data_IF_139524977272
#
_entry.id   IF_139524977272
#
_cell.length_a   1.000
_cell.length_b   1.000
_cell.length_c   1.000
_cell.angle_alpha   90.00
_cell.angle_beta   90.00
_cell.angle_gamma   90.00
#
_symmetry.space_group_name_H-M   'P 1'
#
loop_
_entity.id
_entity.type
_entity.pdbx_description
1 polymer ?
#
# COMPACT_ATOMS: atom_id res chain seq x y z
N UNK A 1 -54.74 -3.33 9.30
CA UNK A 1 -53.61 -3.41 8.38
C UNK A 1 -51.88 -3.98 9.20
N UNK A 2 -52.13 -4.86 8.18
CA UNK A 2 -50.44 -5.53 8.59
C UNK A 2 -49.34 -5.44 7.61
N UNK A 3 -48.69 -4.61 8.20
CA UNK A 3 -47.67 -3.91 7.29
C UNK A 3 -46.34 -5.10 7.47
N UNK A 4 -46.33 -5.54 6.12
CA UNK A 4 -45.41 -6.87 5.90
C UNK A 4 -44.00 -6.03 5.99
N UNK A 5 -43.30 -6.48 6.93
CA UNK A 5 -41.74 -5.68 6.76
C UNK A 5 -40.69 -6.84 5.90
N UNK A 6 -41.12 -6.70 4.97
CA UNK A 6 -40.23 -7.49 3.60
C UNK A 6 -38.87 -7.32 4.03
N UNK A 7 -38.09 -9.04 3.90
CA UNK A 7 -36.63 -8.89 3.90
C UNK A 7 -35.94 -7.98 3.15
N UNK A 8 -35.24 -7.17 3.84
CA UNK A 8 -33.99 -6.32 2.92
C UNK A 8 -32.67 -7.17 3.17
N UNK A 9 -32.78 -7.99 3.50
CA UNK A 9 -31.44 -9.01 3.46
C UNK A 9 -30.51 -9.18 2.48
N UNK A 10 -31.34 -9.12 1.03
CA UNK A 10 -30.56 -9.93 0.08
C UNK A 10 -29.94 -8.90 -0.88
N UNK A 11 -30.16 -8.11 -1.01
CA UNK A 11 -29.69 -6.87 -2.11
C UNK A 11 -27.95 -6.87 -2.61
N UNK A 12 -27.18 -7.11 -1.42
CA UNK A 12 -25.36 -7.27 -1.52
C UNK A 12 -25.09 -8.63 -2.28
N UNK A 13 -26.25 -9.47 -2.44
CA UNK A 13 -25.79 -10.76 -3.09
C UNK A 13 -25.76 -11.03 -4.09
N UNK A 14 -26.41 -10.07 -5.11
CA UNK A 14 -26.59 -9.96 -6.50
C UNK A 14 -25.85 -10.58 -7.29
N UNK A 15 -26.24 -11.38 -8.46
CA UNK A 15 -24.83 -12.64 -9.22
C UNK A 15 -24.21 -11.15 -9.80
N UNK A 16 -25.20 -10.10 -10.33
CA UNK A 16 -23.93 -9.29 -10.83
C UNK A 16 -22.56 -8.33 -9.91
N UNK A 17 -22.66 -8.40 -8.56
CA UNK A 17 -22.10 -7.72 -7.74
C UNK A 17 -20.58 -9.38 -8.04
N UNK A 18 -20.81 -10.23 -7.58
CA UNK A 18 -20.14 -11.56 -7.90
C UNK A 18 -18.89 -11.07 -9.15
N UNK A 19 -19.86 -10.72 -10.47
CA UNK A 19 -18.66 -10.74 -11.53
C UNK A 19 -18.01 -9.45 -11.12
N UNK A 20 -18.21 -8.56 -10.36
CA UNK A 20 -17.83 -7.06 -10.20
C UNK A 20 -16.52 -7.43 -9.24
N UNK A 21 -16.97 -8.35 -8.37
CA UNK A 21 -16.07 -8.38 -7.66
C UNK A 21 -14.70 -9.64 -7.88
N UNK A 22 -15.13 -10.25 -9.01
CA UNK A 22 -14.33 -11.40 -9.39
C UNK A 22 -13.49 -10.21 -10.47
N UNK A 23 -13.80 -9.73 -11.17
CA UNK A 23 -13.22 -8.53 -12.10
C UNK A 23 -12.51 -7.35 -11.54
N UNK A 24 -12.65 -7.12 -10.23
CA UNK A 24 -11.93 -6.68 -9.57
C UNK A 24 -10.45 -7.21 -9.18
N UNK A 25 -10.53 -8.73 -8.76
CA UNK A 25 -9.55 -9.61 -8.46
C UNK A 25 -8.60 -9.87 -9.53
N UNK A 26 -9.28 -10.17 -10.60
CA UNK A 26 -8.34 -10.14 -11.76
C UNK A 26 -7.53 -8.94 -12.26
N UNK A 27 -8.59 -7.58 -11.70
CA UNK A 27 -7.75 -6.51 -12.30
C UNK A 27 -6.29 -5.97 -11.28
N UNK A 28 -6.80 -6.60 -10.17
CA UNK A 28 -5.36 -6.15 -8.98
C UNK A 28 -4.41 -7.21 -8.87
N UNK A 29 -4.65 -8.42 -9.33
CA UNK A 29 -3.77 -9.60 -9.87
C UNK A 29 -2.84 -9.09 -11.08
N UNK A 30 -3.00 -8.69 -11.60
CA UNK A 30 -2.67 -8.24 -13.23
C UNK A 30 -1.73 -6.94 -12.52
N UNK A 31 -2.31 -6.08 -11.63
CA UNK A 31 -1.39 -4.36 -12.32
C UNK A 31 -0.21 -4.43 -11.77
N UNK A 32 0.56 -5.49 -10.74
CA UNK A 32 1.83 -5.38 -10.46
C UNK A 32 2.58 -5.77 -11.74
N UNK A 33 2.00 -6.68 -12.83
CA UNK A 33 2.70 -7.36 -13.60
C UNK A 33 3.72 -5.89 -14.52
N UNK A 34 3.00 -5.30 -15.27
CA UNK A 34 3.50 -4.24 -15.78
C UNK A 34 4.48 -2.96 -14.95
N UNK A 35 5.64 -3.18 -14.57
CA UNK A 35 6.55 -2.49 -14.05
C UNK A 35 5.67 -1.59 -12.49
N UNK A 36 4.43 -2.14 -12.33
CA UNK A 36 4.05 -2.16 -11.10
C UNK A 36 3.27 -1.02 -11.19
N UNK A 37 2.72 -0.71 -12.73
CA UNK A 37 1.92 0.60 -13.33
C UNK A 37 2.63 2.10 -13.25
N UNK A 38 4.10 1.37 -13.21
CA UNK A 38 4.56 3.26 -13.41
C UNK A 38 4.75 3.99 -14.64
N UNK A 39 4.40 3.42 -15.80
CA UNK A 39 4.14 4.47 -17.13
C UNK A 39 2.40 4.70 -16.89
N UNK A 40 2.41 6.14 -17.72
CA UNK A 40 1.55 6.73 -17.71
C UNK A 40 0.11 5.80 -18.69
N UNK A 41 0.52 5.62 -19.58
CA UNK A 41 -0.59 4.69 -20.13
C UNK A 41 -0.69 3.38 -19.24
N UNK A 42 -0.10 2.69 -18.53
CA UNK A 42 -0.49 1.64 -17.73
C UNK A 42 -1.19 1.84 -16.23
N UNK A 43 -1.10 2.94 -16.04
CA UNK A 43 -1.75 3.31 -14.45
C UNK A 43 -3.48 4.26 -15.29
N UNK A 44 -3.51 4.96 -15.99
CA UNK A 44 -4.36 5.53 -17.08
C UNK A 44 -5.59 4.04 -17.13
N UNK A 45 -5.13 3.23 -18.11
CA UNK A 45 -5.95 2.07 -18.25
C UNK A 45 -6.46 1.24 -16.93
N UNK A 46 -5.05 1.02 -16.13
CA UNK A 46 -5.97 0.59 -14.89
C UNK A 46 -6.58 1.43 -14.06
N UNK A 47 -6.75 2.39 -13.89
CA UNK A 47 -7.99 3.52 -13.40
C UNK A 47 -9.22 3.59 -14.52
N UNK A 48 -9.11 3.50 -16.03
CA UNK A 48 -10.31 3.01 -16.65
C UNK A 48 -10.77 2.05 -16.37
N UNK A 49 -9.91 0.85 -15.98
CA UNK A 49 -10.95 -0.53 -15.34
C UNK A 49 -11.29 -0.44 -14.07
N UNK A 50 -10.80 0.40 -13.38
CA UNK A 50 -11.29 0.32 -12.21
C UNK A 50 -12.73 1.71 -12.24
N UNK A 51 -12.63 2.84 -12.72
CA UNK A 51 -14.04 3.21 -13.36
C UNK A 51 -15.30 2.78 -13.56
N UNK A 52 -15.25 1.52 -14.84
CA UNK A 52 -15.90 0.87 -15.68
C UNK A 52 -16.67 0.03 -14.65
N UNK A 53 -15.76 -0.86 -13.97
CA UNK A 53 -15.80 -1.70 -12.39
C UNK A 53 -17.21 -1.18 -11.33
N UNK A 54 -16.35 0.40 -10.99
CA UNK A 54 -17.02 1.11 -9.87
C UNK A 54 -18.54 1.70 -10.40
N UNK A 55 -18.91 2.23 -12.44
CA UNK A 55 -19.78 2.36 -12.92
C UNK A 55 -20.95 1.31 -13.08
N UNK A 56 -20.20 0.34 -13.30
CA UNK A 56 -21.01 -1.34 -13.41
C UNK A 56 -21.69 -1.72 -11.90
N UNK A 57 -21.13 -1.71 -11.10
CA UNK A 57 -21.44 -1.59 -9.62
C UNK A 57 -22.56 -0.75 -9.22
N UNK A 58 -22.20 0.41 -9.64
CA UNK A 58 -23.46 1.27 -9.03
C UNK A 58 -24.82 1.59 -10.14
N UNK A 59 -24.98 1.11 -11.15
CA UNK A 59 -25.82 0.91 -12.24
C UNK A 59 -26.51 -0.64 -11.94
N UNK A 60 -25.84 -1.42 -11.29
CA UNK A 60 -26.33 -3.10 -10.56
C UNK A 60 -27.04 -2.43 -9.37
N UNK A 61 -26.76 -1.52 -8.47
CA UNK A 61 -27.12 -1.43 -7.40
C UNK A 61 -28.04 -0.15 -6.67
N UNK A 62 -28.37 0.43 -8.42
CA UNK A 62 -28.80 2.16 -8.12
C UNK A 62 -29.76 1.95 -7.04
N UNK A 63 -30.65 0.71 -7.25
CA UNK A 63 -32.20 0.57 -6.02
C UNK A 63 -31.52 0.42 -4.95
N UNK A 64 -30.55 0.42 -4.84
CA UNK A 64 -30.19 0.12 -3.04
C UNK A 64 -28.94 1.01 -2.52
N UNK A 65 -28.84 2.14 -3.21
CA UNK A 65 -27.60 3.13 -3.10
C UNK A 65 -27.40 3.22 -1.56
N UNK A 66 -28.84 3.04 -0.92
CA UNK A 66 -28.92 3.94 0.53
C UNK A 66 -28.33 3.05 1.44
N UNK A 67 -28.11 1.60 1.30
CA UNK A 67 -27.46 0.56 1.84
C UNK A 67 -26.25 0.67 1.93
N UNK A 68 -25.73 1.52 0.76
CA UNK A 68 -24.30 1.99 0.20
C UNK A 68 -23.97 2.74 1.12
N UNK A 69 -24.80 4.05 1.58
CA UNK A 69 -24.47 5.24 2.14
C UNK A 69 -24.20 4.70 3.72
N UNK A 70 -25.46 3.66 4.36
CA UNK A 70 -25.11 3.39 5.41
C UNK A 70 -23.93 1.95 5.75
N UNK A 71 -23.51 1.78 4.88
CA UNK A 71 -22.13 0.83 4.83
C UNK A 71 -21.22 1.79 4.89
N UNK A 72 -21.02 2.90 4.19
CA UNK A 72 -19.95 3.63 4.35
C UNK A 72 -19.86 5.19 5.95
N UNK A 73 -21.08 5.14 6.50
CA UNK A 73 -21.57 6.39 7.11
C UNK A 73 -20.46 5.90 8.22
N UNK A 74 -19.71 5.03 8.77
CA UNK A 74 -18.99 5.30 9.81
C UNK A 74 -17.77 5.45 9.47
N UNK A 75 -17.16 5.66 8.26
CA UNK A 75 -16.10 6.67 7.52
C UNK A 75 -16.11 7.47 6.60
N UNK A 76 -17.23 8.07 7.08
CA UNK A 76 -17.76 9.43 6.44
C UNK A 76 -16.64 10.67 6.45
N UNK A 77 -16.04 11.08 7.57
CA UNK A 77 -15.42 11.95 7.86
C UNK A 77 -14.35 12.10 6.63
N UNK A 78 -13.00 11.08 7.12
CA UNK A 78 -12.09 10.83 6.18
C UNK A 78 -12.56 10.60 4.10
N UNK A 79 -13.79 10.28 4.23
CA UNK A 79 -14.09 10.24 2.75
C UNK A 79 -14.41 11.75 2.08
N UNK A 80 -15.24 12.54 2.90
CA UNK A 80 -15.75 13.73 2.59
C UNK A 80 -13.87 14.62 2.72
N UNK A 81 -13.13 14.49 3.94
CA UNK A 81 -11.85 15.09 3.18
C UNK A 81 -11.00 14.65 2.27
N UNK A 82 -11.06 13.40 1.73
CA UNK A 82 -10.20 12.95 0.70
C UNK A 82 -10.98 13.51 -0.66
N UNK A 83 -12.64 13.62 -0.79
CA UNK A 83 -13.01 13.54 -1.43
C UNK A 83 -13.11 15.32 -1.42
N UNK A 84 -12.86 16.35 -0.61
CA UNK A 84 -12.30 17.79 -0.38
C UNK A 84 -10.83 18.12 -1.28
N UNK A 85 -9.98 16.77 -0.73
CA UNK A 85 -8.74 17.34 -0.99
C UNK A 85 -8.37 16.96 -2.81
N UNK A 86 -9.41 15.88 -3.30
CA UNK A 86 -9.73 15.48 -4.81
C UNK A 86 -10.31 17.06 -5.51
N UNK A 87 -11.34 17.57 -5.02
CA UNK A 87 -11.74 18.68 -5.15
C UNK A 87 -10.46 20.00 -5.07
N UNK A 88 -9.59 20.62 -4.17
CA UNK A 88 -8.41 21.03 -3.90
C UNK A 88 -7.42 20.66 -5.50
N UNK A 89 -7.45 19.62 -5.52
CA UNK A 89 -6.81 19.70 -6.93
C UNK A 89 -6.99 19.84 -8.60
N UNK A 90 -8.17 19.56 -8.60
CA UNK A 90 -9.19 20.51 -9.32
C UNK A 90 -9.01 21.71 -9.27
N UNK A 91 -9.40 22.60 -8.19
CA UNK A 91 -9.17 23.73 -7.95
C UNK A 91 -6.97 24.20 -8.32
N UNK A 92 -6.49 23.33 -7.91
CA UNK A 92 -5.06 23.86 -8.80
C UNK A 92 -4.90 23.61 -10.08
N UNK A 93 -5.77 22.95 -11.14
CA UNK A 93 -6.14 22.99 -12.74
C UNK A 93 -7.08 24.13 -13.05
N UNK A 94 -7.86 24.47 -12.55
CA UNK A 94 -8.83 25.22 -13.15
C UNK A 94 -7.97 27.14 -12.61
N UNK A 95 -8.33 27.36 -14.04
CA UNK A 95 -7.71 28.72 -14.36
C UNK A 95 -8.45 29.75 -13.37
N UNK A 96 -7.52 30.58 -12.43
CA UNK A 96 -8.12 31.58 -11.55
C UNK A 96 -8.06 32.79 -11.62
N UNK A 97 -8.85 33.59 -11.49
CA UNK A 97 -8.53 35.04 -11.56
C UNK A 97 -7.11 35.87 -11.26
N UNK A 98 -5.85 36.37 -11.15
CA UNK A 98 -4.82 36.51 -10.52
C UNK A 98 -4.62 37.12 -9.55
N UNK A 99 -5.56 37.87 -9.09
CA UNK A 99 -6.13 38.31 -7.49
C UNK A 99 -5.95 37.13 -6.61
N UNK A 100 -6.42 35.56 -6.79
CA UNK A 100 -6.58 34.82 -6.51
C UNK A 100 -5.88 33.72 -6.69
N UNK A 101 -4.58 34.02 -8.25
CA UNK A 101 -3.49 33.10 -7.99
C UNK A 101 -2.46 33.62 -7.32
N UNK A 102 -2.40 34.89 -7.23
CA UNK A 102 -1.39 35.64 -6.05
C UNK A 102 -1.19 35.30 -5.03
N UNK A 103 -1.49 34.12 -4.45
CA UNK A 103 -1.30 33.30 -3.44
C UNK A 103 -0.61 32.37 -3.92
N UNK A 104 0.41 32.77 -4.89
CA UNK A 104 1.15 31.54 -5.72
C UNK A 104 1.94 32.26 -6.14
N UNK A 105 1.74 33.63 -6.87
CA UNK A 105 3.50 34.47 -7.10
C UNK A 105 3.01 35.37 -7.96
N UNK A 106 4.34 36.44 -7.89
CA UNK A 106 4.76 37.63 -8.87
C UNK A 106 5.37 37.15 -10.16
N UNK A 107 4.79 36.83 -10.88
CA UNK A 107 5.40 37.54 -11.87
C UNK A 107 4.52 37.72 -13.05
N UNK A 108 4.18 38.88 -13.67
CA UNK A 108 4.22 39.54 -14.29
C UNK A 108 4.17 38.93 -15.80
N UNK A 109 3.27 39.63 -16.52
CA UNK A 109 3.16 39.81 -17.67
C UNK A 109 2.17 38.68 -18.79
N UNK A 110 1.52 38.37 -18.20
CA UNK A 110 0.79 37.37 -19.16
C UNK A 110 -0.61 37.17 -18.28
N UNK A 111 -1.82 37.44 -18.92
CA UNK A 111 -2.94 36.86 -19.10
C UNK A 111 -4.09 37.36 -17.90
N UNK A 112 -5.06 37.89 -17.62
CA UNK A 112 -5.88 38.28 -16.33
C UNK A 112 -6.54 36.50 -15.80
N UNK A 113 -6.01 35.37 -16.34
CA UNK A 113 -5.90 33.79 -15.99
C UNK A 113 -5.21 33.06 -15.74
N UNK A 114 -4.51 32.32 -14.36
CA UNK A 114 -3.83 31.27 -14.56
C UNK A 114 -4.17 30.44 -13.27
N UNK A 115 -3.41 29.55 -13.60
CA UNK A 115 -3.38 28.39 -13.17
C UNK A 115 -2.75 28.10 -11.13
N UNK A 116 -3.21 27.36 -10.57
CA UNK A 116 -1.90 27.28 -9.11
C UNK A 116 -1.04 26.32 -9.65
N UNK A 117 -1.71 25.57 -9.96
CA UNK A 117 -0.29 24.36 -10.81
C UNK A 117 0.46 24.91 -12.13
N UNK A 118 1.60 24.31 -11.91
CA UNK A 118 2.50 25.25 -12.81
C UNK A 118 2.50 24.25 -14.31
N UNK A 119 2.07 23.22 -14.09
CA UNK A 119 1.88 22.40 -15.53
C UNK A 119 0.27 21.56 -14.79
N UNK A 120 -0.58 22.42 -15.32
CA UNK A 120 -2.28 22.07 -15.25
C UNK A 120 -2.48 20.47 -15.90
N UNK A 121 -1.34 19.67 -17.24
CA UNK A 121 -1.98 18.78 -17.41
C UNK A 121 -0.72 17.36 -16.62
N UNK A 122 -0.04 17.30 -16.18
CA UNK A 122 0.43 16.99 -15.11
C UNK A 122 -0.41 16.50 -13.63
N UNK A 123 -0.88 17.64 -13.23
CA UNK A 123 -1.86 17.59 -12.28
C UNK A 123 -2.99 16.52 -12.57
N UNK A 124 -3.80 17.19 -13.75
CA UNK A 124 -4.77 16.23 -14.16
C UNK A 124 -4.49 14.91 -13.75
N UNK A 125 -3.45 14.27 -14.71
CA UNK A 125 -2.94 13.05 -14.63
C UNK A 125 -3.08 12.99 -13.43
N UNK A 126 -2.44 12.98 -12.61
CA UNK A 126 -2.58 12.70 -11.11
C UNK A 126 -3.83 12.75 -10.27
N UNK A 127 -4.43 13.97 -10.59
CA UNK A 127 -5.83 13.42 -9.91
C UNK A 127 -6.46 12.38 -10.54
N UNK A 128 -6.42 12.03 -11.75
CA UNK A 128 -6.84 10.87 -12.40
C UNK A 128 -6.92 9.70 -11.90
N UNK A 129 -5.28 9.29 -11.01
CA UNK A 129 -4.57 8.56 -10.72
C UNK A 129 -5.45 8.24 -9.09
N UNK A 130 -4.81 9.88 -8.47
CA UNK A 130 -5.84 9.81 -6.96
C UNK A 130 -7.27 9.08 -7.09
N UNK A 131 -8.55 9.63 -8.10
CA UNK A 131 -9.26 9.75 -8.16
C UNK A 131 -9.89 7.91 -8.24
N UNK A 132 -8.76 7.28 -8.95
CA UNK A 132 -8.95 5.81 -9.07
C UNK A 132 -8.67 5.11 -7.62
N UNK A 133 -7.55 5.56 -7.23
CA UNK A 133 -7.07 5.13 -5.36
C UNK A 133 -8.18 5.24 -4.78
N UNK A 134 -8.89 6.56 -4.41
CA UNK A 134 -10.07 5.86 -3.57
C UNK A 134 -11.69 5.63 -4.11
N UNK A 135 -11.32 5.29 -5.40
CA UNK A 135 -12.72 5.01 -6.02
C UNK A 135 -12.44 3.27 -5.63
N UNK A 136 -11.59 2.62 -5.96
CA UNK A 136 -10.86 1.23 -5.75
C UNK A 136 -11.16 1.04 -4.62
N UNK A 137 -11.33 1.96 -3.03
CA UNK A 137 -11.14 1.85 -1.96
C UNK A 137 -12.30 1.81 -1.77
N UNK A 138 -13.00 2.62 -1.90
CA UNK A 138 -14.73 2.73 -1.67
C UNK A 138 -15.30 1.27 -2.70
N UNK A 139 -15.07 1.28 -3.51
CA UNK A 139 -15.76 -0.32 -4.22
C UNK A 139 -15.35 -1.52 -3.38
N UNK A 140 -14.41 -1.56 -2.71
CA UNK A 140 -14.19 -2.80 -2.47
C UNK A 140 -14.64 -2.79 -1.13
N UNK A 141 -14.73 -1.27 0.11
CA UNK A 141 -15.89 -1.32 1.15
C UNK A 141 -16.82 -1.81 0.56
N UNK A 142 -17.70 -1.84 -0.61
CA UNK A 142 -19.11 -2.14 -0.87
C UNK A 142 -18.79 -3.49 -1.39
N UNK A 143 -17.68 -3.77 -1.82
CA UNK A 143 -17.86 -5.70 -2.33
C UNK A 143 -17.42 -6.37 -0.98
N UNK A 144 -16.90 -6.24 -0.01
CA UNK A 144 -16.89 -6.83 0.91
C UNK A 144 -17.99 -7.06 2.13
N UNK A 145 -18.32 -7.40 1.64
CA UNK A 145 -19.65 -7.57 2.75
C UNK A 145 -19.81 -9.40 3.20
N UNK A 146 -18.89 -10.05 3.14
CA UNK A 146 -18.54 -11.97 3.65
C UNK A 146 -17.30 -11.81 3.99
N UNK A 147 -17.00 -12.69 4.69
CA UNK A 147 -15.86 -13.41 5.24
C UNK A 147 -15.19 -14.04 4.20
N UNK A 148 -16.12 -14.80 2.98
CA UNK A 148 -15.30 -15.05 2.28
C UNK A 148 -14.61 -14.21 0.92
N UNK A 149 -15.71 -13.41 0.64
CA UNK A 149 -14.84 -12.10 -0.19
C UNK A 149 -13.38 -11.78 0.50
N UNK A 150 -13.72 -11.42 1.72
CA UNK A 150 -12.39 -10.75 2.79
C UNK A 150 -11.15 -12.14 2.56
N UNK A 151 -11.60 -12.79 2.78
CA UNK A 151 -10.63 -14.15 2.52
C UNK A 151 -9.79 -14.22 1.02
N UNK A 152 -10.83 -14.25 0.00
CA UNK A 152 -10.49 -14.34 -1.06
C UNK A 152 -9.67 -13.13 -1.77
N UNK A 153 -10.16 -12.14 -1.26
CA UNK A 153 -9.40 -10.68 -1.95
C UNK A 153 -7.79 -10.64 -0.83
N UNK A 154 -7.72 -10.96 0.60
CA UNK A 154 -6.69 -11.12 0.74
C UNK A 154 -5.49 -12.51 0.04
N UNK A 155 -6.27 -13.37 -0.03
CA UNK A 155 -5.20 -14.66 -0.58
C UNK A 155 -4.98 -13.66 -2.07
N UNK A 156 -5.76 -13.48 -3.16
CA UNK A 156 -5.30 -13.18 -4.30
C UNK A 156 -3.98 -12.22 -4.28
N UNK A 157 -4.55 -10.77 -3.36
CA UNK A 157 -2.97 -10.04 -3.33
C UNK A 157 -1.70 -11.22 -2.71
N UNK A 158 -1.93 -11.88 -1.61
CA UNK A 158 -1.02 -12.72 -1.03
C UNK A 158 -0.09 -14.00 -2.39
N UNK A 159 -1.16 -14.29 -2.78
CA UNK A 159 -0.55 -15.59 -4.23
C UNK A 159 0.02 -14.88 -5.18
N UNK A 160 -0.57 -13.86 -5.86
CA UNK A 160 -0.11 -12.62 -6.68
C UNK A 160 1.49 -12.15 -6.45
N UNK A 161 1.43 -11.38 -5.15
CA UNK A 161 2.65 -11.27 -4.91
C UNK A 161 4.10 -12.27 -4.68
N UNK A 162 3.33 -13.66 -4.12
CA UNK A 162 4.30 -14.78 -3.89
C UNK A 162 4.96 -15.24 -5.39
N UNK A 163 3.88 -15.18 -6.21
CA UNK A 163 4.31 -15.79 -7.65
C UNK A 163 5.41 -14.67 -8.28
N UNK A 164 4.99 -12.73 -8.12
CA UNK A 164 6.18 -12.40 -8.49
C UNK A 164 7.12 -12.32 -7.20
N UNK A 165 7.35 -12.92 -6.29
CA UNK A 165 8.63 -13.26 -5.44
C UNK A 165 9.24 -14.37 -6.01
N UNK A 166 8.72 -15.37 -6.42
CA UNK A 166 9.22 -16.50 -6.77
C UNK A 166 9.94 -16.44 -8.51
N UNK A 167 9.04 -15.48 -9.24
CA UNK A 167 9.99 -14.97 -10.50
C UNK A 167 10.45 -14.04 -10.18
N UNK A 168 11.08 -13.29 -9.39
CA UNK A 168 11.91 -12.22 -8.93
C UNK A 168 13.30 -13.11 -8.33
N UNK A 169 13.07 -14.44 -7.85
CA UNK A 169 14.36 -14.71 -7.08
C UNK A 169 14.90 -15.87 -8.47
N UNK A 170 14.01 -16.48 -9.25
CA UNK A 170 14.63 -17.17 -10.75
C UNK A 170 15.22 -16.17 -11.63
N UNK A 171 14.39 -14.75 -11.95
CA UNK A 171 15.45 -13.74 -12.53
C UNK A 171 16.80 -12.97 -11.83
N UNK A 172 16.49 -13.15 -10.76
CA UNK A 172 17.97 -12.77 -9.78
C UNK A 172 19.11 -13.51 -9.61
N UNK A 173 18.80 -14.96 -9.53
CA UNK A 173 20.23 -15.99 -9.60
C UNK A 173 20.25 -16.38 -10.79
N UNK A 174 19.01 -16.23 -12.14
CA UNK A 174 19.30 -16.61 -13.76
C UNK A 174 20.10 -15.33 -14.41
N UNK A 175 20.22 -14.20 -13.51
CA UNK A 175 20.60 -12.97 -13.91
C UNK A 175 19.98 -12.49 -15.24
N UNK A 176 18.45 -12.60 -15.14
CA UNK A 176 17.68 -12.48 -16.26
C UNK A 176 17.27 -13.57 -17.09
N UNK A 177 17.58 -14.30 -17.05
CA UNK A 177 17.03 -15.83 -18.38
C UNK A 177 15.86 -15.62 -18.53
N UNK A 178 14.76 -15.49 -17.64
CA UNK A 178 13.38 -15.91 -18.14
C UNK A 178 12.99 -14.36 -17.82
N UNK A 179 13.36 -13.28 -17.69
CA UNK A 179 13.17 -11.90 -17.80
C UNK A 179 12.01 -11.08 -18.87
N UNK A 180 10.26 -10.95 -18.64
CA UNK A 180 9.36 -11.11 -19.15
C UNK A 180 8.97 -9.94 -19.21
N UNK A 181 9.45 -9.03 -18.47
CA UNK A 181 9.40 -7.66 -18.05
C UNK A 181 9.72 -6.48 -18.71
N UNK A 182 11.56 -6.58 -18.89
CA UNK A 182 12.30 -5.61 -19.09
C UNK A 182 11.78 -5.48 -20.66
N UNK A 183 11.88 -6.50 -21.26
CA UNK A 183 11.36 -6.04 -22.79
C UNK A 183 10.29 -5.27 -23.39
N UNK A 184 9.56 -4.82 -22.05
CA UNK A 184 8.55 -3.27 -22.42
C UNK A 184 9.07 -1.86 -22.46
N UNK A 185 9.88 -1.53 -23.55
CA UNK A 185 10.34 -0.27 -22.90
C UNK A 185 9.79 1.03 -22.07
N UNK A 186 10.00 1.61 -21.28
CA UNK A 186 11.86 1.88 -21.37
C UNK A 186 12.94 1.60 -20.38
N UNK A 187 12.58 0.38 -19.91
CA UNK A 187 13.36 -0.29 -18.88
C UNK A 187 14.34 -2.05 -19.37
N UNK A 188 15.73 -1.20 -18.66
CA UNK A 188 16.74 -1.83 -18.58
C UNK A 188 17.14 -2.75 -17.27
N UNK A 189 16.66 -3.75 -16.42
CA UNK A 189 17.21 -3.58 -15.22
C UNK A 189 18.18 -4.77 -15.24
N UNK A 190 19.17 -4.45 -13.98
CA UNK A 190 19.98 -5.44 -13.98
C UNK A 190 19.51 -6.44 -12.84
N UNK A 191 19.16 -7.48 -13.01
CA UNK A 191 18.98 -8.79 -12.39
C UNK A 191 20.59 -9.01 -11.07
N UNK A 192 21.62 -8.71 -11.75
CA UNK A 192 22.39 -8.96 -10.92
C UNK A 192 22.72 -8.17 -9.31
N UNK A 193 22.06 -6.69 -9.67
CA UNK A 193 22.61 -5.89 -8.61
C UNK A 193 21.34 -6.32 -7.16
N UNK A 194 20.16 -6.46 -7.55
CA UNK A 194 19.09 -6.63 -6.86
C UNK A 194 18.14 -7.57 -7.37
N UNK A 195 17.11 -8.29 -6.35
CA UNK A 195 15.79 -8.56 -6.93
C UNK A 195 15.18 -7.20 -6.68
N UNK A 196 14.27 -7.40 -8.16
CA UNK A 196 12.98 -5.95 -8.05
C UNK A 196 11.71 -6.47 -8.40
N UNK A 197 11.68 -7.91 -8.49
CA UNK A 197 10.42 -8.26 -9.58
C UNK A 197 9.75 -7.76 -10.62
N UNK A 198 8.55 -7.44 -11.08
CA UNK A 198 8.39 -6.83 -12.55
C UNK A 198 8.16 -5.26 -11.94
N UNK A 199 9.21 -4.79 -10.88
CA UNK A 199 9.03 -3.09 -11.29
C UNK A 199 10.35 -3.03 -11.28
N UNK A 200 10.67 -1.60 -11.96
CA UNK A 200 11.53 -1.12 -12.32
C UNK A 200 12.68 -0.37 -11.35
N UNK A 201 12.32 -0.62 -9.79
CA UNK A 201 13.32 0.14 -9.08
C UNK A 201 13.08 -0.67 -7.10
N UNK A 202 14.10 -1.67 -7.19
CA UNK A 202 14.13 -2.34 -6.15
C UNK A 202 13.47 -1.99 -4.58
N UNK A 203 13.50 -0.84 -4.57
CA UNK A 203 12.70 -0.12 -3.09
C UNK A 203 11.25 0.31 -3.16
N UNK A 204 10.68 0.28 -4.40
CA UNK A 204 9.32 0.26 -4.68
C UNK A 204 8.84 -1.73 -4.65
N UNK A 205 9.83 -2.74 -5.04
CA UNK A 205 9.17 -3.68 -4.84
C UNK A 205 9.62 -4.49 -3.33
N UNK A 206 10.29 -4.01 -2.57
CA UNK A 206 10.72 -3.81 -1.12
C UNK A 206 9.42 -3.43 -0.64
N UNK A 207 8.56 -2.15 -0.75
CA UNK A 207 7.43 -1.83 -0.33
C UNK A 207 6.25 -2.68 -0.63
N UNK A 208 6.31 -3.13 -1.72
CA UNK A 208 5.23 -4.07 -2.37
C UNK A 208 5.37 -5.20 -1.51
N UNK A 209 6.66 -6.06 -1.11
CA UNK A 209 6.53 -6.88 -0.28
C UNK A 209 6.25 -6.66 1.24
N UNK A 210 6.52 -5.49 1.77
CA UNK A 210 6.40 -5.54 3.11
C UNK A 210 4.76 -5.19 3.17
N UNK A 211 4.32 -4.70 1.87
CA UNK A 211 2.38 -4.60 2.20
C UNK A 211 1.81 -5.85 2.52
N UNK A 212 2.50 -6.97 1.48
CA UNK A 212 1.85 -8.02 1.26
C UNK A 212 2.15 -9.48 2.23
N UNK A 213 3.32 -9.30 2.50
CA UNK A 213 3.77 -10.35 3.52
C UNK A 213 3.33 -10.61 4.98
N UNK A 214 2.91 -9.91 5.45
CA UNK A 214 1.83 -9.73 6.86
C UNK A 214 0.51 -10.60 6.64
N UNK A 215 0.02 -10.22 4.66
CA UNK A 215 -1.32 -11.21 4.63
C UNK A 215 -1.33 -12.35 4.72
N UNK A 216 -0.16 -13.03 4.78
CA UNK A 216 0.63 -14.73 4.78
C UNK A 216 0.44 -14.99 6.06
N UNK A 217 0.66 -14.52 7.17
CA UNK A 217 0.81 -14.93 8.54
C UNK A 217 -0.77 -14.22 8.62
N UNK A 218 -1.47 -13.58 8.29
CA UNK A 218 -2.97 -13.35 8.53
C UNK A 218 -3.99 -14.92 8.01
N UNK A 219 -3.43 -14.76 7.12
CA UNK A 219 -4.16 -16.25 6.28
C UNK A 219 -4.01 -17.40 7.03
N UNK A 220 -2.62 -17.84 7.29
CA UNK A 220 -2.43 -19.03 7.89
C UNK A 220 -2.77 -18.93 9.70
N UNK A 221 -3.31 -18.10 10.31
CA UNK A 221 -4.19 -17.96 11.63
C UNK A 221 -5.55 -17.82 11.36
N UNK A 222 -5.75 -17.44 10.18
CA UNK A 222 -6.97 -17.97 9.67
C UNK A 222 -7.64 -19.52 9.93
N UNK A 223 -6.37 -19.80 8.97
CA UNK A 223 -6.60 -21.45 8.99
C UNK A 223 -7.09 -22.13 10.17
N UNK A 224 -5.57 -22.02 11.13
CA UNK A 224 -5.15 -22.69 12.23
C UNK A 224 -6.42 -22.83 13.34
N UNK A 225 -7.45 -22.04 13.06
CA UNK A 225 -8.36 -22.45 13.72
C UNK A 225 -9.72 -23.20 13.14
N UNK A 226 -9.48 -23.37 11.92
CA UNK A 226 -10.68 -24.26 12.09
C UNK A 226 -10.31 -25.76 11.62
N UNK A 227 -8.74 -26.19 11.68
CA UNK A 227 -8.60 -27.70 12.39
C UNK A 227 -7.98 -28.42 13.64
N UNK A 228 -8.68 -27.42 14.40
CA UNK A 228 -8.26 -28.09 16.02
C UNK A 228 -8.76 -29.26 16.34
N UNK A 229 -9.36 -29.82 15.70
CA UNK A 229 -10.45 -31.19 16.18
C UNK A 229 -10.24 -32.22 14.93
N UNK A 230 -8.88 -32.34 14.59
CA UNK A 230 -8.64 -33.72 13.68
C UNK A 230 -7.20 -34.28 13.82
N UNK A 231 -6.65 -34.38 14.96
CA UNK A 231 -5.34 -34.98 15.03
C UNK A 231 -5.39 -36.21 16.40
N UNK A 232 -5.58 -36.99 15.94
CA UNK A 232 -5.51 -38.42 17.22
C UNK A 232 -4.85 -39.19 16.06
N UNK A 233 -3.43 -40.00 16.69
CA UNK A 233 -2.66 -41.06 15.69
C UNK A 233 -1.85 -41.22 14.89
N UNK A 234 -1.28 -39.96 14.11
CA UNK A 234 -0.59 -39.67 13.31
C UNK A 234 1.03 -40.20 13.60
N UNK A 235 2.07 -40.37 13.22
CA UNK A 235 3.37 -40.19 13.60
C UNK A 235 3.81 -38.71 13.71
N UNK A 236 5.23 -38.49 13.74
CA UNK A 236 5.35 -37.52 13.81
C UNK A 236 6.07 -37.02 12.11
N UNK A 237 6.58 -38.02 11.22
CA UNK A 237 6.60 -37.45 9.88
C UNK A 237 5.44 -37.31 9.70
N UNK A 238 4.85 -37.63 9.21
CA UNK A 238 3.37 -38.35 9.10
C UNK A 238 2.69 -36.85 8.92
N UNK A 239 2.77 -36.05 10.32
CA UNK A 239 2.39 -34.82 10.43
C UNK A 239 3.22 -33.80 10.08
N UNK A 240 4.39 -33.33 9.93
CA UNK A 240 5.39 -32.66 9.22
C UNK A 240 4.86 -32.65 7.83
N UNK A 241 4.88 -33.99 7.08
CA UNK A 241 4.39 -34.22 5.84
C UNK A 241 2.86 -33.71 5.37
N UNK A 242 2.22 -33.54 6.27
CA UNK A 242 0.45 -33.25 5.79
C UNK A 242 0.66 -31.90 6.10
N UNK A 243 1.49 -31.10 6.80
CA UNK A 243 1.59 -29.87 7.33
C UNK A 243 2.02 -28.91 6.35
N UNK A 244 3.19 -29.58 5.74
CA UNK A 244 3.80 -29.18 4.44
C UNK A 244 3.25 -29.09 3.02
N UNK A 245 2.20 -30.57 2.81
CA UNK A 245 1.39 -30.49 2.07
C UNK A 245 0.16 -29.64 2.04
N UNK A 246 -0.12 -29.09 3.36
CA UNK A 246 -1.26 -27.98 3.71
C UNK A 246 -1.47 -26.85 2.84
N UNK A 247 -2.75 -26.19 3.02
CA UNK A 247 -3.16 -24.89 2.29
C UNK A 247 -1.85 -23.88 3.41
N UNK A 248 -2.01 -24.24 4.67
CA UNK A 248 -0.54 -24.26 5.70
C UNK A 248 0.57 -23.47 5.39
N UNK A 249 0.57 -24.93 4.77
CA UNK A 249 2.15 -24.76 4.36
C UNK A 249 2.74 -24.75 2.99
N UNK A 250 2.05 -24.48 2.25
CA UNK A 250 1.73 -23.52 1.06
C UNK A 250 1.86 -21.92 1.10
N UNK A 251 1.11 -21.46 2.22
CA UNK A 251 1.28 -20.32 2.74
C UNK A 251 2.60 -20.16 3.65
N UNK A 252 3.28 -20.89 4.40
CA UNK A 252 4.39 -20.84 4.80
C UNK A 252 5.94 -20.99 3.84
N UNK A 253 5.59 -21.36 2.80
CA UNK A 253 6.45 -21.94 1.53
C UNK A 253 6.66 -20.68 0.95
N UNK A 254 5.34 -20.02 1.01
CA UNK A 254 5.13 -18.58 0.33
C UNK A 254 5.70 -17.38 0.62
N UNK A 255 5.33 -17.62 2.71
CA UNK A 255 6.44 -16.69 3.27
C UNK A 255 7.53 -16.45 3.04
N UNK A 256 8.08 -17.75 3.03
CA UNK A 256 9.76 -18.37 3.05
C UNK A 256 10.16 -17.43 1.24
N UNK A 257 9.72 -17.49 0.83
CA UNK A 257 9.70 -17.44 -0.98
C UNK A 257 10.27 -15.69 -0.82
N UNK A 258 8.76 -15.36 -0.03
CA UNK A 258 8.83 -13.88 -0.15
C UNK A 258 9.65 -13.08 0.90
N UNK A 259 9.92 -13.29 1.61
CA UNK A 259 11.04 -13.08 2.63
C UNK A 259 12.30 -12.84 2.26
N UNK A 260 12.78 -14.31 1.92
CA UNK A 260 13.78 -14.31 0.89
C UNK A 260 13.87 -13.34 -0.41
N UNK A 261 13.11 -12.79 -0.95
CA UNK A 261 13.37 -11.73 -2.05
C UNK A 261 13.06 -10.55 -1.38
N UNK A 262 12.34 -10.10 -0.14
CA UNK A 262 12.68 -8.88 0.07
C UNK A 262 14.34 -8.48 0.76
N UNK A 263 14.59 -9.73 1.39
CA UNK A 263 16.23 -9.82 1.29
C UNK A 263 16.88 -9.18 0.58
N UNK A 264 16.70 -9.97 -1.14
CA UNK A 264 17.33 -9.40 -2.04
C UNK A 264 17.29 -8.38 -3.01
N UNK A 265 16.00 -7.53 -2.63
CA UNK A 265 16.01 -6.44 -2.69
C UNK A 265 17.16 -5.71 -2.08
N UNK A 266 17.87 -5.96 -1.65
CA UNK A 266 18.77 -5.14 -1.00
C UNK A 266 18.63 -3.89 -0.60
N UNK A 267 17.21 -3.45 -0.33
CA UNK A 267 16.93 -2.58 0.16
C UNK A 267 16.87 -1.90 1.64
N UNK A 268 17.60 -1.39 2.18
CA UNK A 268 17.59 -0.60 3.46
C UNK A 268 16.74 -0.28 4.42
N UNK A 269 15.84 0.80 3.40
CA UNK A 269 14.93 0.92 3.67
C UNK A 269 13.98 0.05 3.94
N UNK A 270 13.79 -0.82 3.43
CA UNK A 270 12.24 -1.33 3.27
C UNK A 270 12.76 -2.60 4.61
N UNK A 271 13.69 -3.30 4.01
CA UNK A 271 14.06 -4.41 5.54
C UNK A 271 14.11 -3.60 6.45
N UNK A 272 14.31 -2.35 7.11
CA UNK A 272 14.27 -2.12 8.16
C UNK A 272 12.88 -1.66 8.59
N UNK A 273 11.92 -1.22 7.97
CA UNK A 273 11.19 -0.68 7.91
C UNK A 273 9.88 -1.86 8.26
N UNK A 274 10.30 -2.67 7.43
CA UNK A 274 9.58 -4.05 7.65
C UNK A 274 9.49 -4.47 9.28
N UNK A 275 10.74 -4.80 9.70
CA UNK A 275 11.07 -5.01 11.02
C UNK A 275 10.39 -4.40 11.79
N UNK A 276 10.56 -2.98 11.88
CA UNK A 276 10.27 -2.26 12.88
C UNK A 276 8.48 -2.23 12.80
N UNK A 277 7.79 -2.03 11.81
CA UNK A 277 6.63 -2.79 11.48
C UNK A 277 6.23 -3.77 12.63
N UNK A 278 6.34 -4.77 11.89
CA UNK A 278 5.93 -6.28 12.99
C UNK A 278 6.67 -5.25 14.56
N UNK A 279 7.25 -5.38 15.02
CA UNK A 279 7.55 -4.42 16.51
C UNK A 279 6.30 -3.42 16.44
N UNK A 280 6.05 -2.69 16.29
CA UNK A 280 4.80 -1.73 16.27
C UNK A 280 3.83 -2.61 17.18
N UNK A 281 3.77 -2.88 15.13
CA UNK A 281 1.92 -3.66 15.27
C UNK A 281 2.55 -4.79 16.91
N UNK A 282 3.12 -5.78 16.95
CA UNK A 282 3.41 -6.33 18.38
C UNK A 282 2.97 -6.00 19.14
N UNK A 283 4.06 -4.69 19.80
CA UNK A 283 3.42 -4.07 20.75
C UNK A 283 2.32 -3.40 21.05
N UNK A 284 1.32 -2.38 19.59
CA UNK A 284 -0.24 -2.17 20.18
C UNK A 284 -1.08 -3.24 19.88
N UNK A 285 -0.74 -4.45 19.52
CA UNK A 285 -1.78 -5.58 20.08
C UNK A 285 -1.71 -6.34 21.68
N UNK A 286 -0.01 -6.33 22.26
CA UNK A 286 -0.39 -6.80 23.55
C UNK A 286 -0.59 -5.81 24.30
N UNK A 287 -0.27 -4.47 24.31
CA UNK A 287 -1.13 -3.63 24.80
C UNK A 287 -2.38 -3.20 24.91
N UNK A 288 -3.32 -3.43 23.76
CA UNK A 288 -4.74 -3.84 23.91
C UNK A 288 -5.19 -4.68 24.51
N UNK A 289 -4.51 -6.02 25.15
CA UNK A 289 -4.62 -7.12 25.74
C UNK A 289 -4.62 -6.92 27.20
N UNK A 290 -5.61 -7.29 27.95
CA UNK A 290 -6.39 -7.17 29.15
C UNK A 290 -5.25 -8.43 29.91
N UNK A 291 -4.39 -8.70 29.91
CA UNK A 291 -3.43 -10.04 30.52
C UNK A 291 -3.26 -9.37 31.75
N UNK A 292 -2.46 -9.74 32.36
CA UNK A 292 -1.62 -10.37 33.35
C UNK A 292 -0.11 -9.40 33.25
N UNK A 293 0.53 -9.02 34.03
CA UNK A 293 1.94 -8.23 33.29
C UNK A 293 3.14 -9.31 33.04
N UNK A 294 2.71 -10.85 34.05
CA UNK A 294 3.72 -11.98 33.90
C UNK A 294 3.71 -12.73 32.41
N UNK A 295 2.20 -12.75 31.56
CA UNK A 295 1.59 -13.20 30.84
C UNK A 295 2.60 -12.51 29.28
N UNK A 296 2.12 -11.35 29.77
CA UNK A 296 2.85 -10.26 28.82
C UNK A 296 4.43 -10.07 28.15
N UNK A 297 4.91 -10.59 29.67
CA UNK A 297 6.52 -10.25 29.63
C UNK A 297 6.88 -11.88 28.69
N UNK A 298 6.46 -13.02 29.48
CA UNK A 298 6.38 -13.94 28.32
C UNK A 298 6.08 -13.67 27.01
N UNK A 299 5.15 -13.40 26.43
CA UNK A 299 4.94 -13.50 25.02
C UNK A 299 5.94 -12.32 24.91
N UNK A 300 6.49 -10.99 25.08
CA UNK A 300 7.27 -10.21 24.67
C UNK A 300 8.82 -10.94 24.92
N UNK A 301 9.25 -11.97 25.26
CA UNK A 301 10.67 -12.34 25.32
C UNK A 301 10.45 -13.52 24.66
N UNK A 302 9.09 -14.44 23.72
CA UNK A 302 9.64 -14.99 23.00
C UNK A 302 8.91 -14.45 21.62
N UNK A 303 8.66 -13.07 21.48
CA UNK A 303 8.55 -12.44 20.32
C UNK A 303 10.14 -12.19 19.92
N UNK A 304 11.19 -11.60 21.11
CA UNK A 304 12.26 -11.14 21.15
C UNK A 304 13.48 -12.19 21.03
N UNK A 305 12.92 -13.77 21.31
CA UNK A 305 13.69 -14.81 20.78
C UNK A 305 13.34 -14.93 19.10
N UNK A 306 12.22 -14.85 18.52
CA UNK A 306 11.12 -14.90 17.33
C UNK A 306 12.55 -13.97 16.79
N UNK A 307 12.42 -12.50 17.22
CA UNK A 307 12.79 -11.64 16.71
C UNK A 307 14.69 -12.19 16.21
N UNK A 308 15.39 -12.54 17.41
CA UNK A 308 16.25 -12.92 17.04
C UNK A 308 17.26 -14.03 16.38
N UNK A 309 16.40 -15.06 16.65
CA UNK A 309 16.06 -16.00 14.93
C UNK A 309 16.23 -15.60 13.59
N UNK A 310 15.22 -14.53 13.33
CA UNK A 310 15.32 -13.76 12.12
C UNK A 310 16.66 -13.06 11.81
N UNK A 311 17.05 -12.84 13.04
CA UNK A 311 18.07 -11.88 12.66
C UNK A 311 19.66 -12.80 12.27
N UNK A 312 19.27 -14.02 13.15
CA UNK A 312 20.45 -14.78 12.03
C UNK A 312 20.18 -15.19 11.24
N UNK A 313 19.31 -15.97 10.89
CA UNK A 313 18.97 -16.07 9.21
C UNK A 313 19.16 -15.14 8.13
N UNK A 314 19.19 -14.17 8.67
CA UNK A 314 19.21 -13.09 7.86
C UNK A 314 20.88 -12.55 7.46
N UNK A 315 21.54 -12.79 8.48
CA UNK A 315 22.94 -12.71 8.39
C UNK A 315 23.81 -14.27 7.65
N UNK A 316 23.02 -15.15 8.21
CA UNK A 316 23.26 -16.61 7.20
C UNK A 316 23.29 -16.54 5.68
N UNK A 317 21.51 -15.70 5.29
CA UNK A 317 21.54 -15.50 3.85
C UNK A 317 22.68 -14.39 3.39
N UNK A 318 23.47 -14.14 3.87
CA UNK A 318 24.28 -13.22 3.04
C UNK A 318 24.32 -11.81 2.68
N UNK A 319 23.01 -10.94 3.80
CA UNK A 319 22.41 -9.95 3.44
C UNK A 319 23.59 -8.99 3.68
N UNK A 320 24.69 -9.42 4.70
CA UNK A 320 25.59 -8.73 5.69
C UNK A 320 26.62 -8.40 4.33
N UNK A 321 27.26 -9.71 3.46
CA UNK A 321 28.23 -9.33 2.22
C UNK A 321 27.44 -8.52 1.16
N UNK A 322 26.01 -8.40 0.95
CA UNK A 322 25.36 -7.08 0.44
C UNK A 322 25.36 -6.10 0.72
N UNK A 323 25.30 -5.88 1.74
CA UNK A 323 25.34 -4.30 2.66
C UNK A 323 26.73 -3.88 2.85
N UNK A 324 27.79 -5.02 2.75
CA UNK A 324 28.72 -4.26 3.73
C UNK A 324 29.47 -3.88 1.88
N UNK A 325 29.19 -4.89 1.12
CA UNK A 325 29.96 -4.38 -0.51
C UNK A 325 29.48 -3.26 -0.72
N UNK A 326 28.25 -2.89 -0.31
CA UNK A 326 27.53 -1.38 -1.09
C UNK A 326 28.11 -0.35 -0.37
N UNK A 327 28.25 -0.50 0.99
CA UNK A 327 28.88 0.40 2.15
C UNK A 327 29.99 1.08 1.44
N UNK A 328 30.98 -0.20 0.86
CA UNK A 328 32.25 -0.45 0.29
C UNK A 328 32.68 0.61 -1.11
N UNK A 329 31.24 -0.11 -1.77
CA UNK A 329 31.86 0.09 -3.09
C UNK A 329 31.34 1.49 -3.37
N UNK A 330 29.97 1.99 -2.59
CA UNK A 330 29.52 3.64 -2.87
C UNK A 330 29.52 4.49 -2.36
N UNK A 331 30.35 4.40 -1.16
CA UNK A 331 30.44 5.17 -0.20
C UNK A 331 28.46 5.31 0.39
N UNK A 332 28.84 5.65 1.74
CA UNK A 332 27.80 6.24 2.48
C UNK A 332 27.64 7.73 1.95
N UNK A 333 27.04 8.06 0.89
CA UNK A 333 25.99 9.33 0.71
C UNK A 333 25.22 10.02 1.32
N UNK A 334 24.99 10.06 2.59
CA UNK A 334 23.91 10.50 3.28
C UNK A 334 23.50 12.03 2.46
N UNK A 335 24.44 12.43 1.97
CA UNK A 335 24.03 13.40 1.30
C UNK A 335 23.15 13.94 0.07
N UNK A 336 23.13 12.58 -0.68
CA UNK A 336 22.33 12.85 -1.76
C UNK A 336 20.40 12.81 -1.66
N UNK A 337 20.11 11.90 -0.74
CA UNK A 337 18.65 12.13 0.01
C UNK A 337 18.80 13.35 0.80
N UNK A 338 19.37 13.86 1.73
CA UNK A 338 19.47 15.38 2.29
C UNK A 338 19.09 16.21 1.10
N UNK A 339 20.30 16.25 -0.01
CA UNK A 339 20.16 17.23 -0.75
C UNK A 339 18.79 17.70 -1.80
N UNK A 340 18.58 16.11 -1.77
CA UNK A 340 17.04 15.83 -2.73
C UNK A 340 15.26 16.75 -1.63
N UNK A 341 15.92 16.17 -0.07
CA UNK A 341 15.06 16.70 0.80
C UNK A 341 15.18 18.55 1.03
N UNK A 342 16.15 19.20 0.74
CA UNK A 342 16.66 20.27 0.70
C UNK A 342 15.59 20.91 -0.26
N UNK A 343 15.82 20.21 -1.51
CA UNK A 343 15.50 20.78 -2.97
C UNK A 343 13.96 20.85 -2.65
N UNK A 344 12.96 19.75 -2.15
CA UNK A 344 12.14 19.77 -1.84
C UNK A 344 11.40 20.80 -0.60
N UNK A 345 12.03 21.29 0.52
CA UNK A 345 11.88 22.36 1.36
C UNK A 345 12.13 23.40 0.87
N UNK A 346 12.92 23.91 -0.23
CA UNK A 346 13.44 25.27 -0.97
C UNK A 346 12.20 25.28 -1.98
N UNK A 347 11.32 24.17 -2.51
CA UNK A 347 10.22 24.29 -3.27
C UNK A 347 9.01 24.86 -2.05
N UNK A 348 9.00 24.57 -1.09
CA UNK A 348 7.50 24.72 0.39
C UNK A 348 7.59 25.74 0.25
N UNK A 349 8.92 26.50 0.41
CA UNK A 349 9.37 27.70 1.13
C UNK A 349 8.62 28.93 0.35
N UNK A 350 8.58 28.56 -1.02
CA UNK A 350 8.31 29.40 -2.18
C UNK A 350 6.55 29.46 -1.83
N UNK A 351 6.09 28.20 -2.26
CA UNK A 351 4.51 27.76 -1.73
C UNK A 351 4.04 27.23 -0.94
N UNK A 352 4.12 27.55 -0.12
CA UNK A 352 3.69 27.03 1.49
C UNK A 352 2.39 26.50 1.71
N UNK A 353 1.79 27.43 0.78
CA UNK A 353 -0.19 26.91 1.54
C UNK A 353 -0.74 25.69 0.08
N UNK A 354 -0.56 26.34 -0.83
CA UNK A 354 -1.17 25.57 -2.11
C UNK A 354 -0.53 24.32 -2.61
N UNK A 355 0.54 24.83 -2.81
CA UNK A 355 2.21 23.76 -3.56
C UNK A 355 1.87 24.10 -4.64
N UNK A 356 2.66 23.45 -5.62
CA UNK A 356 2.85 24.25 -7.32
C UNK A 356 2.08 22.76 -8.09
N UNK A 357 1.21 22.92 -7.65
CA UNK A 357 0.65 21.10 -8.39
C UNK A 357 1.01 19.91 -8.26
N UNK A 358 -0.30 19.14 -7.75
CA UNK A 358 0.10 17.59 -8.08
C UNK A 358 1.13 16.84 -8.65
N UNK A 359 2.08 16.47 -8.84
CA UNK A 359 3.07 15.81 -9.57
C UNK A 359 3.99 16.47 -10.16
N UNK A 360 4.09 18.22 -10.02
CA UNK A 360 5.15 18.44 -10.61
C UNK A 360 6.48 18.92 -9.62
N UNK A 361 7.13 18.13 -8.73
CA UNK A 361 7.93 18.09 -8.26
C UNK A 361 9.56 17.56 -9.35
N UNK A 362 9.06 16.54 -10.24
CA UNK A 362 10.11 16.16 -11.32
C UNK A 362 10.71 17.26 -11.75
N UNK A 363 9.25 18.07 -12.24
CA UNK A 363 9.58 19.72 -12.90
C UNK A 363 10.49 20.41 -12.42
N UNK A 364 10.02 20.56 -11.15
CA UNK A 364 10.63 22.17 -10.92
C UNK A 364 11.91 21.81 -9.79
N UNK A 365 12.19 20.77 -9.90
CA UNK A 365 13.41 20.37 -8.45
C UNK A 365 14.89 20.83 -9.87
N UNK A 366 15.01 20.72 -11.25
CA UNK A 366 16.30 21.54 -11.78
C UNK A 366 16.27 22.99 -10.92
N UNK A 367 15.20 23.88 -11.00
CA UNK A 367 15.08 24.83 -10.46
C UNK A 367 16.23 25.36 -9.25
N UNK A 368 15.43 24.24 -8.35
CA UNK A 368 16.45 24.71 -6.97
C UNK A 368 16.78 23.40 -6.34
N UNK A 369 17.84 22.24 -7.51
CA UNK A 369 18.65 21.17 -7.27
C UNK A 369 19.76 21.94 -6.93
N UNK A 370 20.02 22.05 -5.59
CA UNK A 370 21.43 21.85 -4.76
C UNK A 370 22.91 22.31 -6.24
N UNK A 371 24.02 22.66 -6.41
CA UNK A 371 25.05 22.69 -7.23
C UNK A 371 26.05 21.14 -6.97
N UNK A 372 25.38 20.80 -5.00
CA UNK A 372 26.25 20.06 -5.00
C UNK A 372 25.91 18.29 -5.50
N UNK A 373 24.81 18.41 -5.91
CA UNK A 373 24.30 17.25 -6.59
C UNK A 373 24.78 16.45 -8.20
N UNK A 374 25.54 17.90 -8.45
CA UNK A 374 26.56 17.84 -10.12
C UNK A 374 24.97 17.90 -11.27
N UNK A 375 25.39 17.91 -12.50
CA UNK A 375 24.92 18.18 -13.41
C UNK A 375 24.03 16.36 -14.00
N UNK A 376 24.87 15.57 -13.42
CA UNK A 376 24.19 14.17 -14.15
C UNK A 376 23.49 13.59 -13.14
N UNK A 377 23.49 13.81 -11.47
CA UNK A 377 22.33 13.58 -10.95
C UNK A 377 20.98 13.60 -11.13
N UNK A 378 19.78 13.40 -11.49
CA UNK A 378 18.69 13.44 -11.53
C UNK A 378 18.04 13.33 -11.17
N UNK A 379 17.72 13.42 -9.91
CA UNK A 379 16.53 12.55 -8.89
C UNK A 379 15.63 12.86 -9.35
N UNK A 380 14.46 12.21 -9.92
CA UNK A 380 12.95 12.51 -10.62
C UNK A 380 11.87 12.73 -9.01
N UNK A 381 12.84 12.36 -7.79
CA UNK A 381 11.45 12.35 -6.75
C UNK A 381 12.34 13.41 -5.66
N UNK A 382 11.47 13.09 -4.73
CA UNK A 382 12.16 13.78 -3.48
C UNK A 382 12.77 12.28 -2.40
N UNK A 383 12.50 11.43 -2.76
CA UNK A 383 12.37 10.35 -1.84
C UNK A 383 12.16 10.57 -0.20
N UNK A 384 10.78 10.75 -0.16
CA UNK A 384 10.27 11.08 0.65
C UNK A 384 8.66 11.60 0.14
N UNK A 385 7.98 10.59 0.38
CA UNK A 385 6.25 10.76 -0.08
C UNK A 385 5.51 12.26 0.55
N UNK A 386 6.04 12.68 2.04
CA UNK A 386 5.55 13.68 2.82
C UNK A 386 6.05 14.95 2.30
N UNK A 387 6.92 14.54 2.35
CA UNK A 387 8.21 16.31 1.64
C UNK A 387 7.53 16.17 0.09
N UNK A 388 7.28 15.58 -0.71
CA UNK A 388 6.82 15.52 -1.98
C UNK A 388 5.72 16.19 -2.11
N UNK A 389 4.47 15.63 -1.14
CA UNK A 389 3.33 15.80 -1.42
C UNK A 389 3.10 17.38 -0.87
N UNK A 390 4.23 17.66 0.21
CA UNK A 390 4.28 18.93 1.10
C UNK A 390 4.50 20.20 -0.16
N UNK A 391 5.71 19.66 -1.09
CA UNK A 391 5.93 20.56 -1.96
C UNK A 391 4.65 20.88 -3.16
N UNK A 392 3.80 19.44 -3.42
CA UNK A 392 3.10 19.68 -4.76
C UNK A 392 2.12 20.61 -4.31
N UNK A 393 1.54 19.85 -3.00
CA UNK A 393 0.17 20.71 -2.53
C UNK A 393 0.27 21.42 -1.41
N UNK A 394 1.23 21.98 -1.10
CA UNK A 394 1.08 22.97 0.16
C UNK A 394 0.68 22.19 1.31
N UNK A 395 1.03 22.90 2.40
CA UNK A 395 -0.02 22.75 3.76
C UNK A 395 -1.19 22.27 3.53
N UNK A 396 -2.36 22.63 3.09
CA UNK A 396 -3.41 22.82 2.73
C UNK A 396 -3.88 21.46 2.16
N UNK A 397 -3.56 20.72 1.04
CA UNK A 397 -3.83 19.64 0.11
C UNK A 397 -2.53 18.14 1.44
N UNK A 398 -1.84 19.11 1.97
CA UNK A 398 -0.62 17.90 2.93
C UNK A 398 -2.17 17.49 4.41
N UNK A 399 -2.68 18.66 4.83
CA UNK A 399 -3.42 18.76 5.51
C UNK A 399 -4.67 17.44 5.77
N UNK A 400 -5.44 17.67 4.43
CA UNK A 400 -6.61 17.15 3.68
C UNK A 400 -6.35 15.28 4.40
N UNK A 401 -4.91 14.91 2.82
CA UNK A 401 -4.75 14.33 2.76
C UNK A 401 -4.14 13.23 4.24
N UNK A 402 -3.47 13.98 5.07
CA UNK A 402 -2.50 13.54 6.46
C UNK A 402 -3.98 13.11 7.43
N UNK A 403 -4.95 14.01 7.30
CA UNK A 403 -5.80 14.00 8.79
C UNK A 403 -6.96 12.85 8.01
N UNK A 404 -6.71 12.68 7.15
CA UNK A 404 -7.94 11.58 6.48
C UNK A 404 -7.06 10.07 6.80
N UNK A 405 -6.06 9.79 6.13
CA UNK A 405 -5.07 8.75 6.49
C UNK A 405 -5.05 8.87 8.21
N UNK A 406 -4.94 9.80 8.90
CA UNK A 406 -4.98 9.32 10.15
C UNK A 406 -6.35 9.22 10.70
N UNK A 407 -7.41 9.66 10.73
CA UNK A 407 -8.49 9.15 11.07
C UNK A 407 -8.79 7.80 10.34
N UNK A 408 -8.09 7.50 9.50
CA UNK A 408 -8.15 5.93 8.65
C UNK A 408 -7.59 5.00 9.81
N UNK A 409 -6.31 5.59 10.03
CA UNK A 409 -5.43 4.65 10.86
C UNK A 409 -5.81 4.52 12.36
N UNK A 410 -6.28 5.29 13.01
CA UNK A 410 -7.48 5.66 14.46
C UNK A 410 -8.25 4.54 14.16
N UNK A 411 -8.66 4.60 13.11
CA UNK A 411 -10.14 3.40 13.02
C UNK A 411 -9.60 2.43 12.74
N UNK A 412 -8.49 1.70 12.16
CA UNK A 412 -7.82 0.51 11.65
C UNK A 412 -7.23 -0.12 13.19
N UNK A 413 -6.69 0.91 13.86
CA UNK A 413 -6.22 0.32 15.17
C UNK A 413 -6.87 0.53 16.57
N UNK A 414 -8.18 1.36 16.18
CA UNK A 414 -9.30 0.78 17.12
C UNK A 414 -10.39 -0.86 17.08
N UNK A 415 -10.18 -1.08 15.38
CA UNK A 415 -10.51 -2.38 15.13
C UNK A 415 -9.95 -3.26 15.61
N UNK A 416 -8.27 -3.26 15.95
CA UNK A 416 -7.78 -4.28 16.65
C UNK A 416 -8.52 -4.96 17.96
N UNK A 417 -8.93 -3.93 18.68
CA UNK A 417 -9.61 -4.05 20.07
C UNK A 417 -11.09 -4.91 19.85
N UNK A 418 -11.87 -4.34 18.78
CA UNK A 418 -13.22 -4.35 18.41
C UNK A 418 -13.30 -5.92 18.00
N UNK A 419 -12.21 -6.33 16.78
CA UNK A 419 -12.44 -7.67 15.91
C UNK A 419 -12.16 -8.61 17.40
N UNK A 420 -11.25 -8.33 18.26
CA UNK A 420 -10.64 -9.32 19.20
C UNK A 420 -12.20 -9.46 20.24
N UNK A 421 -12.69 -8.65 21.02
CA UNK A 421 -14.09 -8.47 21.55
C UNK A 421 -15.26 -9.33 20.81
N UNK A 422 -15.58 -9.02 19.22
CA UNK A 422 -16.75 -9.02 18.58
C UNK A 422 -16.37 -11.05 18.31
N UNK A 423 -15.20 -11.55 18.70
CA UNK A 423 -14.66 -13.22 18.47
C UNK A 423 -14.77 -13.34 16.97
N UNK A 424 -14.51 -12.06 16.22
CA UNK A 424 -14.24 -12.31 14.48
C UNK A 424 -13.46 -13.66 14.55
N UNK A 425 -13.06 -14.71 15.01
CA UNK A 425 -12.28 -16.29 14.97
C UNK A 425 -10.80 -15.56 13.99
N UNK A 426 -10.92 -16.95 12.91
CA UNK A 426 -10.20 -16.50 11.43
C UNK A 426 -9.86 -15.69 10.98
N UNK A 427 -10.71 -14.03 11.26
CA UNK A 427 -10.12 -12.60 10.70
C UNK A 427 -9.24 -12.14 11.23
N UNK A 428 -9.60 -12.42 12.72
CA UNK A 428 -8.08 -11.11 13.61
C UNK A 428 -6.64 -11.32 13.76
N UNK A 429 -6.17 -12.19 12.72
CA UNK A 429 -5.24 -12.45 12.09
C UNK A 429 -4.81 -11.03 10.99
N UNK A 430 -6.26 -11.79 9.95
CA UNK A 430 -6.08 -10.75 8.87
C UNK A 430 -6.37 -8.73 9.60
N UNK A 431 -6.98 -9.13 10.55
CA UNK A 431 -6.64 -7.40 10.59
C UNK A 431 -5.93 -7.04 11.62
N UNK A 432 -4.76 -8.04 12.17
CA UNK A 432 -3.23 -7.51 12.75
C UNK A 432 -2.68 -7.02 11.41
N UNK A 433 -2.91 -8.11 10.61
CA UNK A 433 -1.78 -8.28 9.06
C UNK A 433 -2.20 -6.80 8.50
N UNK A 434 -3.59 -6.10 8.56
CA UNK A 434 -3.88 -5.26 7.62
C UNK A 434 -3.17 -4.22 8.49
N UNK A 435 -3.39 -4.14 9.72
CA UNK A 435 -2.10 -2.77 10.21
C UNK A 435 -0.76 -2.59 10.26
N UNK A 436 -0.18 -3.89 10.44
CA UNK A 436 1.15 -4.10 9.96
C UNK A 436 1.49 -3.52 8.92
N UNK A 437 0.94 -4.18 7.46
CA UNK A 437 0.80 -3.65 6.13
C UNK A 437 0.87 -1.69 6.28
N UNK A 438 -0.33 -1.65 6.63
CA UNK A 438 -0.31 0.18 6.72
C UNK A 438 0.78 0.83 7.31
N UNK A 439 0.91 0.64 8.42
CA UNK A 439 2.11 1.01 8.97
C UNK A 439 3.84 1.32 8.26
N UNK A 440 3.85 -0.29 7.84
CA UNK A 440 4.98 -0.38 7.14
C UNK A 440 4.84 0.74 6.12
N UNK A 441 4.01 0.60 4.57
CA UNK A 441 4.46 1.94 4.01
C UNK A 441 4.04 3.15 4.38
N UNK A 442 3.67 3.43 5.59
CA UNK A 442 3.26 5.03 6.01
C UNK A 442 4.89 4.79 6.15
N UNK A 443 5.61 4.30 7.36
CA UNK A 443 6.96 4.66 7.15
C UNK A 443 7.99 4.42 6.57
N UNK A 444 7.22 3.73 5.37
CA UNK A 444 8.67 3.46 4.39
C UNK A 444 8.47 4.87 3.51
N UNK A 445 7.34 5.31 3.48
CA UNK A 445 7.41 6.70 2.97
C UNK A 445 8.16 7.78 3.56
N UNK A 446 8.88 7.73 4.73
CA UNK A 446 9.23 8.48 5.03
C UNK A 446 10.75 8.67 4.70
N UNK A 447 10.79 7.26 4.05
CA UNK A 447 12.34 7.24 3.18
C UNK A 447 12.60 6.68 2.09
N UNK A 448 11.51 6.87 1.29
CA UNK A 448 10.96 6.90 -0.29
C UNK A 448 9.74 7.00 -1.15
N UNK A 449 9.48 7.70 -2.57
CA UNK A 449 8.54 7.78 -2.99
C UNK A 449 7.19 6.26 -3.42
N UNK A 450 6.81 5.34 -2.73
CA UNK A 450 6.20 4.25 -2.62
C UNK A 450 4.83 4.11 -2.96
N UNK A 451 4.33 6.15 -2.66
CA UNK A 451 3.03 5.82 -3.18
C UNK A 451 2.65 6.52 -4.25
N UNK A 452 4.05 7.05 -4.52
CA UNK A 452 3.85 7.59 -6.62
C UNK A 452 3.75 6.23 -7.32
N UNK A 453 3.93 4.95 -7.26
CA UNK A 453 3.85 3.81 -7.53
C UNK A 453 2.25 3.29 -7.13
N UNK A 454 1.77 2.94 -8.48
CA UNK A 454 0.48 3.04 -8.47
C UNK A 454 -0.54 1.94 -8.40
N UNK A 455 0.33 0.67 -8.03
CA UNK A 455 0.01 -1.06 -7.49
C UNK A 455 0.18 -0.73 -6.03
N UNK A 456 1.39 -0.04 -5.56
CA UNK A 456 1.24 0.39 -3.64
C UNK A 456 0.22 0.82 -3.58
N UNK A 457 0.71 2.66 -3.79
CA UNK A 457 -1.12 2.98 -3.52
C UNK A 457 -2.16 2.16 -3.06
N UNK A 458 -2.81 1.19 -4.58
CA UNK A 458 -4.29 0.37 -5.15
C UNK A 458 -3.98 -0.23 -3.45
N UNK A 459 -2.89 -1.00 -3.81
CA UNK A 459 -2.92 -2.80 -2.71
C UNK A 459 -2.90 -1.94 -0.81
N UNK A 460 -2.47 -0.46 -0.87
CA UNK A 460 -2.75 0.09 0.59
C UNK A 460 -4.43 0.54 0.71
N UNK A 461 -4.72 0.80 -0.42
CA UNK A 461 -6.33 1.08 0.03
C UNK A 461 -6.89 -0.23 0.03
N UNK A 462 -6.41 -1.84 -0.66
CA UNK A 462 -7.00 -3.00 -0.82
C UNK A 462 -7.43 -3.49 0.37
N UNK A 463 -6.17 -3.13 0.83
CA UNK A 463 -5.64 -4.06 2.28
C UNK A 463 -6.03 -3.04 3.47
N UNK A 464 -5.87 -1.16 3.31
CA UNK A 464 -6.78 -0.76 4.27
C UNK A 464 -8.08 -0.89 4.71
N UNK A 465 -8.79 -1.09 2.97
CA UNK A 465 -10.57 -1.45 2.93
C UNK A 465 -10.55 -3.11 3.86
N UNK A 466 -9.92 -3.67 3.73
CA UNK A 466 -10.15 -5.64 4.57
C UNK A 466 -9.86 -5.09 6.19
N UNK A 467 -8.83 -4.34 6.69
CA UNK A 467 -8.89 -4.23 7.92
C UNK A 467 -9.89 -3.17 8.89
N UNK A 468 -10.78 -2.34 8.00
CA UNK A 468 -11.57 -1.41 8.08
C UNK A 468 -13.29 -2.10 8.24
N UNK A 469 -12.72 -3.35 7.45
CA UNK A 469 -14.55 -3.77 7.53
C UNK A 469 -14.19 -4.83 7.88
N UNK A 470 -13.33 -6.05 8.56
CA UNK A 470 -13.13 -6.95 9.17
C UNK A 470 -14.13 -6.64 10.62
N UNK A 471 -13.97 -6.08 11.68
CA UNK A 471 -14.70 -5.35 12.59
C UNK A 471 -16.03 -5.15 12.69
N UNK A 472 -16.48 -5.29 11.52
CA UNK A 472 -18.01 -4.70 11.01
C UNK A 472 -18.88 -5.82 10.46
N UNK A 473 -18.28 -7.13 10.29
CA UNK A 473 -19.20 -8.15 9.49
C UNK A 473 -19.75 -8.59 10.93
N UNK A 474 -21.10 -8.76 10.59
CA UNK A 474 -21.59 -9.46 11.20
C UNK A 474 -21.28 -10.88 11.49
N UNK A 475 -21.75 -12.30 12.53
CA UNK A 475 -21.55 -12.87 12.58
C UNK A 475 -22.56 -13.75 12.35
#
# INVERSE_FOLDING_TARGET
MTSTWTNNGNTQNKPANNRVFIALLVVVFISPWPHGGELVWQYLLFSTCLFSLSTAYFINNISSINNDFVTLKSIRTPLILLSIWLLFQVLQVIPLPITLSNLAEQNLNTTHWQTISITPNVTLVELIKHTSYITVFILTLLLLNTKQRILTLAKTLFIGSAIIALYSLINHYSKGAFDLVSSIPPWTASWEKAAHGTFSYQNHYASFLTLTIPLGFGLIYSNINKNSNKEVGRSKLGKTLDLLMSTNGLYLLSLLVMIIALFKTASRGGNSIFVVSIVITFFCVLFQQNKPKKEKAKKTMLFVIGMLAVGIIVIFTGFTDSLTKRLASQGYNPNGRALMHQTALSIIQERPLVGTGAGTYPILQHKYKSPKLGNTAMSKRAHNDYLELLSNQGIIGFSLLGTATLLLLLKLFRGLKKSRRNNTGSLYGLQIASFCSVIAILLHSLADFNFHLPVNAVYFYLILAVGIKIPRLKK
#
